data_IF_526311854592
#
_entry.id   IF_526311854592
#
_cell.length_a   1.000
_cell.length_b   1.000
_cell.length_c   1.000
_cell.angle_alpha   90.00
_cell.angle_beta   90.00
_cell.angle_gamma   90.00
#
_symmetry.space_group_name_H-M   'P 1'
#
loop_
_entity.id
_entity.type
_entity.pdbx_description
1 polymer ?
#
# COMPACT_ATOMS: atom_id res chain seq x y z
N UNK A 1 33.51 -44.54 37.56
CA UNK A 1 32.67 -43.81 36.76
C UNK A 1 31.28 -43.06 37.58
N UNK A 2 31.01 -41.87 38.08
CA UNK A 2 29.37 -42.04 38.06
C UNK A 2 29.76 -40.36 38.16
N UNK A 3 28.82 -39.56 36.69
CA UNK A 3 29.03 -37.93 36.75
C UNK A 3 28.13 -37.32 37.89
N UNK A 4 28.51 -36.60 38.44
CA UNK A 4 27.85 -35.15 38.99
C UNK A 4 26.29 -34.88 39.01
N UNK A 5 25.46 -35.47 39.15
CA UNK A 5 23.82 -34.50 39.15
C UNK A 5 23.49 -33.40 39.54
N UNK A 6 24.18 -32.11 39.15
CA UNK A 6 24.06 -30.87 39.99
C UNK A 6 24.25 -30.00 39.26
N UNK A 7 24.51 -30.04 37.77
CA UNK A 7 24.75 -29.03 37.34
C UNK A 7 23.48 -28.63 36.15
N UNK A 8 22.37 -29.28 36.35
CA UNK A 8 20.82 -28.77 35.81
C UNK A 8 20.51 -27.42 35.76
N UNK A 9 20.81 -26.42 37.43
CA UNK A 9 20.11 -26.07 37.63
C UNK A 9 20.81 -24.15 36.96
N UNK A 10 22.61 -24.57 37.02
CA UNK A 10 22.61 -23.74 36.30
C UNK A 10 22.97 -23.31 34.52
N UNK A 11 22.13 -24.08 34.26
CA UNK A 11 21.61 -24.25 32.35
C UNK A 11 20.02 -23.49 32.42
N UNK A 12 19.32 -23.44 33.13
CA UNK A 12 17.78 -22.71 33.26
C UNK A 12 18.30 -21.29 33.67
N UNK A 13 19.04 -20.71 33.80
CA UNK A 13 19.09 -19.66 34.70
C UNK A 13 19.97 -18.76 34.07
N UNK A 14 20.41 -19.04 32.97
CA UNK A 14 21.13 -18.79 31.98
C UNK A 14 20.48 -18.94 30.55
N UNK A 15 19.55 -18.63 30.36
CA UNK A 15 18.56 -18.03 29.84
C UNK A 15 19.50 -16.68 28.76
N UNK A 16 20.53 -16.44 28.51
CA UNK A 16 20.90 -14.98 28.45
C UNK A 16 20.03 -13.77 28.18
N UNK A 17 20.26 -12.77 28.94
CA UNK A 17 19.40 -11.47 29.10
C UNK A 17 20.02 -10.78 28.07
N UNK A 18 21.07 -10.91 26.91
CA UNK A 18 21.16 -10.83 25.38
C UNK A 18 19.48 -11.10 24.66
N UNK A 19 19.25 -12.37 24.68
CA UNK A 19 18.36 -13.24 23.52
C UNK A 19 16.90 -13.06 23.99
N UNK A 20 16.77 -12.26 25.39
CA UNK A 20 15.36 -12.05 25.70
C UNK A 20 15.08 -11.09 24.76
N UNK A 21 16.34 -10.06 24.84
CA UNK A 21 15.54 -8.16 24.49
C UNK A 21 15.65 -8.42 22.76
N UNK A 22 16.41 -9.46 22.23
CA UNK A 22 16.38 -9.15 20.72
C UNK A 22 15.12 -10.05 20.58
N UNK A 23 14.42 -10.95 20.80
CA UNK A 23 13.43 -11.78 20.91
C UNK A 23 11.97 -10.49 21.23
N UNK A 24 12.24 -9.94 22.38
CA UNK A 24 11.43 -8.34 22.60
C UNK A 24 11.33 -7.46 21.27
N UNK A 25 12.93 -6.76 21.09
CA UNK A 25 12.98 -6.08 20.09
C UNK A 25 12.38 -6.81 18.51
N UNK A 26 12.40 -7.90 18.05
CA UNK A 26 11.75 -8.75 16.89
C UNK A 26 10.26 -8.46 16.79
N UNK A 27 9.48 -8.84 17.94
CA UNK A 27 8.29 -8.51 18.53
C UNK A 27 7.62 -7.15 18.72
N UNK A 28 8.13 -6.13 18.97
CA UNK A 28 8.08 -4.62 18.80
C UNK A 28 8.16 -4.19 17.34
N UNK A 29 9.12 -4.23 16.62
CA UNK A 29 9.41 -4.60 15.35
C UNK A 29 8.15 -4.81 14.81
N UNK A 30 8.04 -6.34 14.55
CA UNK A 30 6.60 -6.63 13.79
C UNK A 30 5.56 -5.74 13.95
N UNK A 31 4.94 -5.28 15.56
CA UNK A 31 4.20 -4.46 15.80
C UNK A 31 3.85 -3.41 15.10
N UNK A 32 5.63 -2.48 15.19
CA UNK A 32 5.18 -1.39 14.30
C UNK A 32 4.99 -1.38 12.56
N UNK A 33 5.79 -2.72 12.29
CA UNK A 33 5.33 -2.84 10.61
C UNK A 33 4.03 -3.28 10.38
N UNK A 34 3.24 -4.27 11.31
CA UNK A 34 2.21 -4.28 11.06
C UNK A 34 0.94 -2.93 10.79
N UNK A 35 1.23 -2.18 11.73
CA UNK A 35 0.36 -0.98 11.85
C UNK A 35 0.84 0.00 10.80
N UNK A 36 1.69 0.13 10.33
CA UNK A 36 2.67 0.98 9.09
C UNK A 36 1.84 -0.11 7.83
N UNK A 37 1.53 -1.51 7.68
CA UNK A 37 0.99 -1.78 6.72
C UNK A 37 -0.36 -1.64 6.60
N UNK A 38 -1.13 -1.54 7.76
CA UNK A 38 -2.37 -1.29 7.82
C UNK A 38 -2.88 0.21 7.44
N UNK A 39 -2.08 0.95 7.88
CA UNK A 39 -2.00 2.63 7.47
C UNK A 39 -2.07 2.81 5.95
N UNK A 40 -1.02 2.17 5.01
CA UNK A 40 -0.51 2.43 4.16
C UNK A 40 -1.90 1.64 3.44
N UNK A 41 -2.54 0.23 3.73
CA UNK A 41 -3.33 -0.30 2.88
C UNK A 41 -4.83 0.98 2.87
N UNK A 42 -5.19 1.76 4.09
CA UNK A 42 -6.34 2.38 4.41
C UNK A 42 -6.09 3.36 3.13
N UNK A 43 -4.60 4.11 3.03
CA UNK A 43 -4.30 5.56 2.58
C UNK A 43 -4.59 4.99 1.19
N UNK A 44 -4.42 3.95 0.34
CA UNK A 44 -4.50 3.59 -0.82
C UNK A 44 -5.95 2.88 -1.04
N UNK A 45 -6.78 2.39 -0.34
CA UNK A 45 -8.47 2.03 -0.12
C UNK A 45 -9.11 3.55 -0.08
N UNK A 46 -8.38 4.33 0.61
CA UNK A 46 -9.38 6.14 0.32
C UNK A 46 -9.19 6.85 -0.71
N UNK A 47 -7.55 6.61 -1.27
CA UNK A 47 -7.37 7.04 -2.91
C UNK A 47 -8.57 7.45 -3.49
N UNK A 48 -8.27 5.30 -4.02
CA UNK A 48 -9.42 4.70 -4.62
C UNK A 48 -10.90 5.32 -4.27
N UNK A 49 -11.22 5.02 -3.54
CA UNK A 49 -12.89 5.82 -3.15
C UNK A 49 -12.84 7.34 -3.35
N UNK A 50 -11.64 7.64 -2.99
CA UNK A 50 -12.42 9.59 -3.51
C UNK A 50 -12.02 9.67 -5.53
N UNK A 51 -10.85 9.39 -5.69
CA UNK A 51 -10.85 9.29 -6.91
C UNK A 51 -11.94 8.63 -8.04
N UNK A 52 -12.46 7.24 -7.56
CA UNK A 52 -13.39 6.40 -8.76
C UNK A 52 -14.78 6.62 -8.22
N UNK A 53 -14.98 8.04 -7.47
CA UNK A 53 -16.56 8.47 -7.26
C UNK A 53 -17.53 8.66 -7.60
N UNK A 54 -18.18 7.79 -7.98
CA UNK A 54 -19.34 7.22 -8.71
C UNK A 54 -19.11 6.41 -10.31
N UNK A 55 -18.39 5.81 -9.74
CA UNK A 55 -17.94 4.39 -10.73
C UNK A 55 -17.71 3.18 -9.95
N UNK A 56 -18.55 2.87 -9.52
CA UNK A 56 -19.25 1.53 -8.73
C UNK A 56 -17.94 0.13 -9.39
N UNK A 57 -18.08 0.09 -10.73
CA UNK A 57 -17.20 -1.09 -10.89
C UNK A 57 -15.67 -1.05 -11.21
N UNK A 58 -15.35 0.42 -11.28
CA UNK A 58 -13.84 0.51 -11.33
C UNK A 58 -13.37 0.77 -9.36
N UNK A 59 -14.60 1.21 -9.04
CA UNK A 59 -14.44 0.96 -7.48
C UNK A 59 -14.10 -0.44 -6.97
N UNK A 60 -14.65 -1.53 -7.56
CA UNK A 60 -15.02 -2.87 -6.81
C UNK A 60 -13.90 -3.52 -7.53
N UNK A 61 -13.89 -3.53 -8.25
CA UNK A 61 -12.52 -3.91 -8.91
C UNK A 61 -10.47 -3.42 -8.79
N UNK A 62 -10.97 -2.45 -8.44
CA UNK A 62 -9.31 -1.72 -7.93
C UNK A 62 -9.38 -1.84 -6.15
N UNK A 63 -10.43 -2.23 -5.61
CA UNK A 63 -10.91 -2.17 -4.66
C UNK A 63 -10.03 -3.97 -3.89
N UNK A 64 -10.30 -4.75 -5.00
CA UNK A 64 -9.95 -6.36 -5.10
C UNK A 64 -8.87 -6.52 -5.69
N UNK A 65 -8.27 -5.94 -6.42
CA UNK A 65 -6.62 -5.72 -7.00
C UNK A 65 -5.90 -4.90 -5.35
N UNK A 66 -6.61 -3.92 -4.87
CA UNK A 66 -5.77 -4.08 -3.83
C UNK A 66 -5.40 -4.68 -2.70
N UNK A 67 -6.85 -5.50 -2.26
CA UNK A 67 -6.79 -6.65 -1.23
C UNK A 67 -5.83 -7.70 -1.90
N UNK A 68 -5.77 -7.81 -3.10
CA UNK A 68 -5.08 -9.25 -3.93
C UNK A 68 -3.12 -8.96 -3.39
N UNK A 69 -3.19 -7.88 -3.71
CA UNK A 69 -1.63 -7.37 -3.62
C UNK A 69 -1.07 -7.16 -1.97
N UNK A 70 -1.81 -6.78 -1.37
CA UNK A 70 -1.97 -7.16 0.28
C UNK A 70 -1.67 -8.07 0.41
N UNK A 71 -2.56 -9.49 0.19
CA UNK A 71 -2.59 -10.66 1.04
C UNK A 71 -1.58 -11.10 -0.05
N UNK A 72 -0.87 -11.18 -1.31
CA UNK A 72 0.36 -11.84 -1.87
C UNK A 72 1.46 -11.47 -1.06
N UNK A 73 1.64 -10.44 -0.65
CA UNK A 73 2.71 -9.82 0.25
C UNK A 73 2.80 -10.53 1.52
N UNK A 74 1.59 -10.80 2.21
CA UNK A 74 1.58 -10.83 3.46
C UNK A 74 2.64 -11.65 4.63
N UNK A 75 3.06 -12.55 3.28
CA UNK A 75 4.38 -13.82 3.96
C UNK A 75 5.73 -12.95 4.18
N UNK A 76 5.73 -11.59 3.39
CA UNK A 76 7.44 -10.82 3.47
C UNK A 76 7.54 -10.49 4.90
N UNK A 77 9.04 -11.26 5.42
CA UNK A 77 9.40 -10.92 6.71
C UNK A 77 10.53 -10.50 6.48
N UNK A 78 11.31 -9.85 5.46
CA UNK A 78 13.04 -9.47 5.12
C UNK A 78 12.13 -7.66 5.20
N UNK A 79 13.10 -7.27 6.07
CA UNK A 79 12.57 -5.76 6.44
C UNK A 79 12.84 -5.33 5.34
N UNK A 80 13.77 -5.19 4.50
CA UNK A 80 14.35 -4.22 3.34
C UNK A 80 13.14 -4.10 2.43
N UNK A 81 12.68 -5.56 2.02
CA UNK A 81 11.59 -5.99 1.30
C UNK A 81 10.30 -5.51 1.88
N UNK A 82 9.27 -5.39 2.95
CA UNK A 82 8.59 -4.85 3.68
C UNK A 82 8.77 -3.03 3.46
N UNK A 83 10.08 -2.53 3.53
CA UNK A 83 10.10 -0.98 3.84
C UNK A 83 10.11 -0.47 2.14
N UNK A 84 10.66 -0.99 0.95
CA UNK A 84 10.11 -1.08 -0.35
C UNK A 84 8.63 -1.20 -0.52
N UNK A 85 7.91 -2.48 -0.07
CA UNK A 85 6.33 -2.25 -0.72
C UNK A 85 5.79 -1.61 -0.33
N UNK A 86 5.83 -0.90 0.95
CA UNK A 86 5.28 0.47 2.04
C UNK A 86 5.37 1.47 1.18
N UNK A 87 6.96 1.76 0.77
CA UNK A 87 6.79 2.81 -0.29
C UNK A 87 6.41 2.67 -1.14
N UNK A 88 5.88 1.77 -1.80
CA UNK A 88 5.09 1.79 -3.35
C UNK A 88 3.75 2.07 -3.25
N UNK A 89 3.65 1.69 -2.02
CA UNK A 89 1.84 1.63 -1.66
C UNK A 89 1.77 2.96 -1.18
N UNK A 90 2.58 3.63 -0.55
CA UNK A 90 2.74 5.59 -0.27
C UNK A 90 2.37 6.18 -1.76
N UNK A 91 3.82 5.85 -2.66
CA UNK A 91 3.83 6.53 -3.78
C UNK A 91 2.37 6.11 -4.55
N UNK A 92 1.97 4.64 -4.79
CA UNK A 92 0.63 4.22 -5.16
C UNK A 92 -0.81 5.07 -4.80
N UNK A 93 -0.87 5.52 -3.55
CA UNK A 93 -1.68 6.43 -2.80
C UNK A 93 -1.91 7.69 -2.98
N UNK A 94 -0.81 7.84 -3.39
CA UNK A 94 -0.17 9.69 -4.12
C UNK A 94 -0.49 9.70 -5.47
N UNK A 95 -0.20 8.71 -6.68
CA UNK A 95 -0.42 8.62 -7.96
C UNK A 95 -1.75 8.46 -7.71
N UNK A 96 -2.52 7.89 -7.43
CA UNK A 96 -4.09 7.03 -7.62
C UNK A 96 -5.04 9.06 -6.86
N UNK A 97 -4.71 9.89 -5.79
CA UNK A 97 -5.13 10.91 -5.85
C UNK A 97 -4.59 12.14 -6.44
N UNK A 98 -3.35 12.19 -7.39
CA UNK A 98 -3.34 13.45 -8.18
C UNK A 98 -3.53 13.35 -9.33
N UNK A 99 -3.30 12.00 -9.97
CA UNK A 99 -2.70 11.49 -11.39
C UNK A 99 -3.73 11.38 -12.11
N UNK A 100 -4.72 10.77 -11.39
CA UNK A 100 -6.10 10.29 -11.38
C UNK A 100 -7.13 10.92 -11.86
N UNK A 101 -7.70 11.65 -13.30
CA UNK A 101 -8.31 12.50 -13.70
C UNK A 101 -9.44 11.87 -13.86
N UNK A 102 -10.71 11.82 -13.45
CA UNK A 102 -12.44 11.19 -14.35
C UNK A 102 -12.68 12.12 -15.25
N UNK A 103 -13.06 11.85 -16.67
CA UNK A 103 -13.79 12.17 -17.11
C UNK A 103 -15.36 11.71 -17.47
N UNK A 104 -15.96 12.81 -16.84
CA UNK A 104 -17.46 12.24 -16.85
C UNK A 104 -17.96 12.65 -18.19
N UNK A 105 -18.65 11.87 -19.29
CA UNK A 105 -19.30 11.77 -20.16
C UNK A 105 -20.71 13.04 -19.88
N UNK A 106 -20.78 13.91 -20.29
CA UNK A 106 -22.10 14.47 -20.74
C UNK A 106 -23.27 14.17 -21.35
N UNK A 107 -24.61 14.65 -21.09
CA UNK A 107 -25.41 14.53 -22.13
C UNK A 107 -25.54 14.71 -23.46
N UNK A 108 -24.75 15.98 -23.82
CA UNK A 108 -24.49 16.44 -24.63
C UNK A 108 -23.17 16.08 -25.74
N UNK A 109 -22.47 14.98 -25.31
CA UNK A 109 -21.53 14.34 -25.96
C UNK A 109 -19.75 14.52 -25.70
N UNK A 110 -19.93 15.36 -24.84
CA UNK A 110 -18.44 15.99 -24.47
C UNK A 110 -18.08 15.36 -23.26
N UNK A 111 -16.84 15.15 -23.08
CA UNK A 111 -16.11 14.41 -21.71
C UNK A 111 -15.58 15.68 -20.78
N UNK A 112 -16.88 15.65 -19.84
CA UNK A 112 -16.24 16.91 -18.73
C UNK A 112 -15.09 16.06 -17.81
N UNK A 113 -14.29 16.90 -17.83
CA UNK A 113 -12.51 16.36 -16.81
C UNK A 113 -13.21 17.41 -15.74
N UNK A 114 -13.08 16.97 -14.63
CA UNK A 114 -13.67 17.64 -12.93
C UNK A 114 -11.61 17.85 -12.41
N UNK A 115 -10.74 18.06 -13.02
CA UNK A 115 -9.60 18.81 -12.72
C UNK A 115 -9.92 19.49 -10.91
N UNK A 116 -9.90 18.82 -9.65
CA UNK A 116 -9.93 19.16 -8.38
C UNK A 116 -8.32 20.35 -8.17
N UNK A 117 -8.68 21.31 -7.35
CA UNK A 117 -7.28 21.81 -7.29
C UNK A 117 -6.23 21.69 -6.55
N UNK A 118 -6.06 20.19 -6.47
CA UNK A 118 -4.82 19.61 -6.34
C UNK A 118 -4.20 18.89 -8.14
N UNK A 119 -4.68 19.18 -8.85
CA UNK A 119 -4.66 18.66 -10.49
C UNK A 119 -4.06 20.43 -11.37
N UNK A 120 -4.28 21.48 -10.72
CA UNK A 120 -3.70 22.80 -11.31
C UNK A 120 -2.16 22.92 -11.77
N UNK A 121 -1.50 21.83 -11.14
CA UNK A 121 -0.07 22.01 -11.62
C UNK A 121 1.02 20.69 -12.72
N UNK A 122 -0.02 20.17 -12.71
CA UNK A 122 -0.21 18.68 -13.99
C UNK A 122 -0.27 19.37 -15.26
N UNK A 123 0.93 19.64 -16.17
CA UNK A 123 0.86 20.34 -17.65
C UNK A 123 0.09 19.36 -18.07
N UNK A 124 -1.42 19.56 -18.60
CA UNK A 124 -1.80 19.27 -19.63
C UNK A 124 -1.69 19.87 -20.95
N UNK A 125 -1.03 19.08 -21.14
CA UNK A 125 -0.59 19.69 -22.83
C UNK A 125 -1.53 18.66 -23.39
N UNK A 126 -2.61 19.12 -23.61
CA UNK A 126 -3.78 19.10 -24.87
C UNK A 126 -3.06 18.26 -26.20
N UNK A 127 -2.97 17.28 -26.56
CA UNK A 127 -2.89 16.59 -28.04
C UNK A 127 -3.91 17.11 -28.78
N UNK A 128 -3.81 18.63 -29.78
CA UNK A 128 -4.61 19.23 -30.31
C UNK A 128 -5.40 18.17 -31.27
N UNK A 129 -6.35 18.80 -31.56
CA UNK A 129 -7.60 18.01 -31.81
C UNK A 129 -7.73 17.16 -33.31
N UNK A 130 -6.64 16.28 -34.15
CA UNK A 130 -6.50 15.59 -35.15
C UNK A 130 -7.08 14.48 -35.34
N UNK A 131 -7.35 14.04 -34.45
CA UNK A 131 -7.22 11.88 -34.74
C UNK A 131 -9.01 12.14 -34.46
N UNK A 132 -9.88 12.64 -34.12
CA UNK A 132 -11.55 12.37 -33.98
C UNK A 132 -12.16 12.80 -35.72
N UNK A 133 -11.54 12.51 -36.65
CA UNK A 133 -12.22 12.34 -37.93
C UNK A 133 -11.40 10.88 -38.64
N UNK A 134 -11.88 10.19 -38.68
CA UNK A 134 -11.86 8.76 -39.64
C UNK A 134 -12.89 7.78 -39.59
N UNK A 135 -14.17 7.94 -39.35
CA UNK A 135 -15.56 6.93 -39.32
C UNK A 135 -16.40 7.47 -39.99
N UNK A 136 -16.15 7.47 -41.39
CA UNK A 136 -17.07 7.60 -42.38
C UNK A 136 -16.90 6.89 -43.44
#
# INVERSE_FOLDING_TARGET
MRCRFGEFRALWELQSPGENREREREREMGGRVAGEALTAYRAVLRATRRTFAGDKLMLKESAAEVRKKFDENRHVTSEAEIQRLLGEAREASSFISTMIVQAKLNPSGGYVVKPDKEHAGAMLEIPSEEILKKSA
#
